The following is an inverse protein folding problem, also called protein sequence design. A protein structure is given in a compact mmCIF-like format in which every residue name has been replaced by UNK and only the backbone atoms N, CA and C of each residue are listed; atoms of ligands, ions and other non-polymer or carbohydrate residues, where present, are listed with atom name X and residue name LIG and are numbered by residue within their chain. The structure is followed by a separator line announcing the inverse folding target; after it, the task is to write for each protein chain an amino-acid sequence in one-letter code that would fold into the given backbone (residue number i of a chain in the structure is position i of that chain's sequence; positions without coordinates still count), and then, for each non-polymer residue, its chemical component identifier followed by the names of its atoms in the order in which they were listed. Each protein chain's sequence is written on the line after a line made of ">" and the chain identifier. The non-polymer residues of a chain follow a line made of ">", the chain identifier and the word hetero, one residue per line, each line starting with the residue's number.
data_IF_242372539478
#
_entry.id   IF_242372539478
#
_cell.length_a   1.000
_cell.length_b   1.000
_cell.length_c   1.000
_cell.angle_alpha   90.00
_cell.angle_beta   90.00
_cell.angle_gamma   90.00
#
_symmetry.space_group_name_H-M   'P 1'
#
loop_
_entity.id
_entity.type
_entity.pdbx_description
1 polymer ?
#
# COMPACT_ATOMS: atom_id res chain seq x y z
N UNK A 1 -24.83 31.76 -49.60
CA UNK A 1 -23.87 31.72 -50.37
C UNK A 1 -22.49 31.59 -49.97
N UNK A 2 -22.05 30.53 -49.29
CA UNK A 2 -21.05 30.25 -48.40
C UNK A 2 -19.65 29.43 -49.24
N UNK A 3 -18.96 30.24 -48.93
CA UNK A 3 -17.85 29.89 -50.06
C UNK A 3 -17.14 28.84 -49.49
N UNK A 4 -16.58 27.87 -50.04
CA UNK A 4 -15.86 26.72 -49.66
C UNK A 4 -14.43 26.88 -49.78
N UNK A 5 -12.80 26.63 -48.94
CA UNK A 5 -12.75 25.69 -49.30
C UNK A 5 -11.33 25.81 -48.41
N UNK A 6 -11.12 24.85 -47.82
CA UNK A 6 -9.42 24.49 -47.23
C UNK A 6 -9.49 22.59 -46.98
N UNK A 7 -8.49 22.28 -47.59
CA UNK A 7 -8.57 20.88 -47.53
C UNK A 7 -6.59 20.70 -47.33
N UNK A 8 -6.05 20.35 -46.45
CA UNK A 8 -5.60 19.04 -46.41
C UNK A 8 -4.75 18.57 -45.11
N UNK A 9 -4.84 17.42 -44.47
CA UNK A 9 -4.04 17.18 -42.95
C UNK A 9 -3.13 16.03 -43.57
N UNK A 10 -1.57 15.86 -42.85
CA UNK A 10 -1.38 15.04 -42.63
C UNK A 10 -0.16 15.25 -41.67
N UNK A 11 0.11 14.56 -40.63
CA UNK A 11 0.80 14.39 -39.40
C UNK A 11 2.26 14.40 -39.18
N UNK A 12 2.80 14.86 -38.05
CA UNK A 12 4.35 14.75 -37.61
C UNK A 12 3.71 14.42 -36.12
N UNK A 13 4.78 12.91 -35.77
CA UNK A 13 5.00 12.16 -34.79
C UNK A 13 6.30 13.09 -33.64
N UNK A 14 6.44 13.10 -33.05
CA UNK A 14 7.53 12.94 -31.92
C UNK A 14 7.05 12.79 -30.21
N UNK A 15 7.45 11.30 -29.63
CA UNK A 15 8.19 10.73 -29.24
C UNK A 15 7.99 11.40 -27.47
N UNK A 16 7.31 10.24 -26.43
CA UNK A 16 8.55 9.94 -25.80
C UNK A 16 7.34 8.44 -25.21
N UNK A 17 8.25 7.29 -25.45
CA UNK A 17 8.19 5.92 -25.08
C UNK A 17 8.84 5.58 -23.74
N UNK A 18 8.71 4.89 -22.31
CA UNK A 18 9.10 4.61 -21.31
C UNK A 18 9.70 3.33 -22.06
N UNK A 19 10.82 2.64 -22.06
CA UNK A 19 10.79 1.14 -22.37
C UNK A 19 11.42 1.03 -21.35
N UNK A 20 11.71 -0.27 -20.49
CA UNK A 20 12.15 -1.88 -19.58
C UNK A 20 12.89 -1.63 -20.34
N UNK A 21 14.46 -2.18 -19.87
CA UNK A 21 15.67 -2.63 -20.11
C UNK A 21 16.02 -3.74 -19.31
N UNK A 22 15.49 -5.25 -19.86
CA UNK A 22 16.42 -6.54 -19.26
C UNK A 22 17.42 -6.50 -19.23
N UNK A 23 18.53 -6.77 -18.70
CA UNK A 23 20.19 -6.29 -19.37
C UNK A 23 20.26 -8.09 -19.22
N UNK A 24 20.58 -8.52 -20.27
CA UNK A 24 21.19 -10.14 -20.63
C UNK A 24 22.35 -10.07 -20.94
N UNK A 25 23.32 -11.12 -20.48
CA UNK A 25 24.40 -11.56 -20.89
C UNK A 25 25.26 -10.99 -21.76
N UNK A 26 26.60 -10.26 -21.78
CA UNK A 26 27.31 -10.69 -22.96
C UNK A 26 28.33 -11.24 -22.86
N UNK A 27 28.53 -11.63 -23.72
CA UNK A 27 29.42 -13.30 -24.33
C UNK A 27 30.68 -12.20 -24.81
N UNK A 28 31.93 -12.93 -24.42
CA UNK A 28 32.98 -12.55 -24.84
C UNK A 28 33.65 -12.73 -26.61
N UNK A 29 33.96 -11.72 -26.94
CA UNK A 29 33.91 -12.31 -28.46
C UNK A 29 35.35 -12.19 -28.59
N UNK A 30 35.92 -13.72 -28.99
CA UNK A 30 37.16 -14.46 -29.37
C UNK A 30 38.05 -13.75 -30.51
N UNK A 31 39.55 -13.59 -30.23
CA UNK A 31 40.45 -13.49 -31.40
C UNK A 31 41.52 -13.94 -31.13
N UNK A 32 41.23 -14.93 -32.82
CA UNK A 32 42.07 -15.83 -32.44
C UNK A 32 43.25 -15.34 -32.86
N UNK A 33 44.52 -16.68 -32.06
CA UNK A 33 45.97 -16.30 -32.41
C UNK A 33 46.85 -17.68 -32.22
N UNK A 34 47.25 -17.85 -32.99
CA UNK A 34 47.86 -18.94 -33.96
C UNK A 34 48.47 -19.88 -32.99
N UNK A 35 48.18 -21.30 -32.94
CA UNK A 35 49.45 -22.19 -32.12
C UNK A 35 50.36 -22.64 -33.40
N UNK A 36 51.63 -22.32 -32.87
CA UNK A 36 53.28 -23.12 -32.92
C UNK A 36 53.63 -23.50 -32.02
N UNK A 37 54.38 -24.57 -32.08
CA UNK A 37 54.67 -25.58 -30.56
C UNK A 37 56.11 -24.95 -29.91
N UNK A 38 56.38 -25.39 -29.07
CA UNK A 38 57.03 -25.78 -27.79
C UNK A 38 56.90 -26.54 -26.83
N UNK A 39 56.40 -27.44 -26.57
CA UNK A 39 55.94 -28.71 -25.18
C UNK A 39 56.86 -29.32 -24.74
N UNK A 40 57.73 -28.66 -24.00
CA UNK A 40 58.41 -29.13 -22.66
C UNK A 40 59.23 -28.38 -21.81
N UNK A 41 58.79 -26.99 -21.89
CA UNK A 41 59.10 -26.29 -20.74
C UNK A 41 58.17 -25.80 -20.15
N UNK A 42 56.57 -26.13 -20.66
CA UNK A 42 55.55 -25.36 -19.72
C UNK A 42 55.28 -26.41 -18.32
N UNK A 43 55.46 -27.66 -18.02
CA UNK A 43 55.55 -28.44 -17.26
C UNK A 43 55.67 -27.79 -16.02
N UNK A 44 57.59 -27.57 -15.92
CA UNK A 44 58.24 -26.95 -14.20
C UNK A 44 57.63 -25.65 -14.18
N UNK A 45 57.17 -24.51 -14.85
CA UNK A 45 57.19 -23.26 -14.59
C UNK A 45 55.55 -23.42 -13.99
N UNK A 46 54.61 -24.13 -14.00
CA UNK A 46 53.38 -24.69 -13.95
C UNK A 46 53.03 -24.80 -12.66
N UNK A 47 53.79 -25.94 -12.05
CA UNK A 47 54.17 -26.47 -10.71
C UNK A 47 54.52 -25.17 -9.81
N UNK A 48 55.28 -24.44 -10.20
CA UNK A 48 56.08 -23.33 -9.43
C UNK A 48 55.20 -22.52 -9.61
N UNK A 49 54.35 -22.12 -10.24
CA UNK A 49 53.21 -20.70 -10.26
C UNK A 49 52.13 -21.19 -9.82
N UNK A 50 51.82 -22.59 -9.48
CA UNK A 50 50.51 -22.93 -9.22
C UNK A 50 50.62 -22.65 -7.56
N UNK A 51 52.02 -23.23 -6.88
CA UNK A 51 52.37 -23.47 -5.61
C UNK A 51 52.42 -21.55 -5.21
N UNK A 52 53.12 -20.62 -6.37
CA UNK A 52 53.08 -19.16 -5.32
C UNK A 52 51.76 -18.19 -5.67
N UNK A 53 50.72 -19.00 -6.66
CA UNK A 53 49.53 -18.34 -6.71
C UNK A 53 48.50 -19.13 -5.48
N UNK A 54 48.83 -20.43 -4.85
CA UNK A 54 48.28 -20.70 -3.67
C UNK A 54 48.69 -20.06 -2.80
N UNK A 55 50.32 -20.08 -2.36
CA UNK A 55 50.84 -19.32 -1.28
C UNK A 55 50.72 -17.69 -1.02
N UNK A 56 50.12 -16.54 -2.37
CA UNK A 56 49.98 -15.72 -2.65
C UNK A 56 48.16 -15.98 -1.84
N UNK A 57 47.77 -16.62 -1.99
CA UNK A 57 46.13 -16.58 -1.49
C UNK A 57 46.08 -16.95 -0.21
N UNK A 58 46.78 -17.93 0.09
CA UNK A 58 47.03 -17.90 1.50
C UNK A 58 47.58 -17.02 2.79
N UNK A 59 48.26 -16.09 1.82
CA UNK A 59 48.92 -15.25 2.86
C UNK A 59 47.69 -13.85 1.97
N UNK A 60 47.06 -13.51 1.34
CA UNK A 60 45.72 -12.68 1.44
C UNK A 60 44.99 -12.84 2.31
N UNK A 61 44.35 -14.23 2.82
CA UNK A 61 43.38 -15.02 3.14
C UNK A 61 43.87 -14.68 4.98
N UNK A 62 45.73 -14.60 4.97
CA UNK A 62 46.27 -14.63 6.53
C UNK A 62 46.00 -12.81 6.99
N UNK A 63 45.87 -11.97 6.27
CA UNK A 63 45.77 -10.87 6.06
C UNK A 63 44.67 -10.32 6.15
N UNK A 64 43.50 -11.08 5.61
CA UNK A 64 42.22 -10.75 5.52
C UNK A 64 41.86 -10.88 7.25
N UNK A 65 42.60 -12.17 7.83
CA UNK A 65 42.02 -12.74 9.27
C UNK A 65 42.86 -11.90 10.15
N UNK A 66 43.41 -10.66 10.02
CA UNK A 66 43.68 -10.39 11.43
C UNK A 66 42.90 -8.28 11.44
N UNK A 67 41.95 -8.64 10.21
CA UNK A 67 40.78 -7.25 10.69
C UNK A 67 39.74 -6.75 9.73
N UNK A 68 39.91 -7.49 9.03
CA UNK A 68 38.56 -7.34 7.57
C UNK A 68 37.53 -8.28 7.74
N UNK A 69 37.95 -9.67 8.23
CA UNK A 69 35.99 -10.10 8.09
C UNK A 69 35.21 -9.97 9.62
N UNK A 70 34.42 -8.52 8.88
CA UNK A 70 33.30 -8.31 9.77
C UNK A 70 32.22 -9.53 9.44
N UNK A 71 32.27 -10.36 10.18
CA UNK A 71 31.03 -11.27 9.93
C UNK A 71 30.17 -10.38 10.71
N UNK A 72 29.23 -9.90 10.12
CA UNK A 72 28.17 -8.90 10.50
C UNK A 72 27.25 -9.53 11.37
N UNK A 73 27.13 -9.27 12.95
CA UNK A 73 26.29 -10.30 13.85
C UNK A 73 24.72 -10.34 12.46
N UNK A 74 24.52 -11.74 11.92
CA UNK A 74 22.99 -11.95 11.50
C UNK A 74 21.94 -11.95 12.05
N UNK A 75 21.07 -10.89 12.70
CA UNK A 75 19.87 -10.97 13.10
C UNK A 75 18.79 -11.82 12.76
N UNK A 76 18.36 -12.76 12.49
CA UNK A 76 17.14 -13.61 12.45
C UNK A 76 15.97 -12.75 12.63
N UNK A 77 14.95 -12.71 12.08
CA UNK A 77 13.94 -12.12 12.19
C UNK A 77 13.15 -12.93 13.61
N UNK A 78 13.12 -13.73 13.61
CA UNK A 78 12.99 -14.35 14.80
C UNK A 78 13.90 -14.44 16.16
N UNK A 79 13.44 -14.67 17.27
CA UNK A 79 13.86 -14.72 18.74
C UNK A 79 14.69 -15.95 19.01
N UNK A 80 14.14 -16.97 18.80
CA UNK A 80 13.96 -18.12 18.35
C UNK A 80 13.86 -19.26 17.66
N UNK A 81 14.69 -20.06 16.66
CA UNK A 81 14.75 -21.30 15.77
C UNK A 81 12.74 -22.00 16.90
N UNK A 82 11.95 -21.89 16.91
CA UNK A 82 10.64 -22.79 17.06
C UNK A 82 10.02 -23.56 16.32
N UNK A 83 9.94 -24.72 16.60
CA UNK A 83 9.38 -25.97 15.44
C UNK A 83 8.51 -26.42 16.01
N UNK A 84 7.64 -26.53 15.25
CA UNK A 84 6.25 -27.60 16.09
C UNK A 84 6.81 -29.34 15.73
N UNK A 85 5.88 -30.27 16.48
CA UNK A 85 5.93 -31.55 16.13
C UNK A 85 6.19 -32.18 14.77
N UNK A 86 5.92 -31.56 13.99
CA UNK A 86 6.38 -32.08 12.64
C UNK A 86 7.18 -31.57 12.06
N UNK A 87 8.32 -30.50 13.05
CA UNK A 87 9.68 -30.04 12.48
C UNK A 87 9.31 -29.01 11.42
N UNK A 88 8.15 -28.05 10.77
CA UNK A 88 7.94 -27.02 10.69
C UNK A 88 7.79 -25.73 11.91
N UNK A 89 8.78 -24.85 11.05
CA UNK A 89 9.13 -23.91 11.73
C UNK A 89 7.70 -22.71 11.96
N UNK A 90 7.48 -22.55 13.48
CA UNK A 90 6.07 -22.19 13.82
C UNK A 90 6.00 -20.70 13.52
N UNK A 91 4.96 -20.80 12.54
CA UNK A 91 4.50 -19.03 11.88
C UNK A 91 4.33 -17.92 12.83
N UNK A 92 4.28 -16.86 12.02
CA UNK A 92 3.87 -15.43 13.05
C UNK A 92 2.59 -15.34 13.63
N UNK A 93 1.67 -15.72 13.61
CA UNK A 93 0.03 -16.07 13.68
C UNK A 93 0.37 -16.69 15.28
N UNK A 94 0.88 -18.14 15.41
CA UNK A 94 1.18 -19.00 15.86
C UNK A 94 2.03 -19.18 17.47
N UNK A 95 3.24 -18.20 17.13
CA UNK A 95 3.99 -17.25 17.85
C UNK A 95 5.01 -15.71 17.55
N UNK A 96 3.55 -14.96 17.94
CA UNK A 96 3.85 -13.47 17.78
C UNK A 96 5.23 -12.72 18.85
N UNK A 97 4.98 -13.73 19.84
CA UNK A 97 5.98 -13.23 20.48
C UNK A 97 7.72 -13.18 19.88
N UNK A 98 8.00 -14.73 19.27
CA UNK A 98 9.14 -15.05 18.84
C UNK A 98 9.47 -14.07 18.02
N UNK A 99 9.00 -13.19 16.93
CA UNK A 99 9.12 -12.28 16.33
C UNK A 99 10.09 -11.51 16.92
N UNK A 100 11.35 -10.94 16.77
CA UNK A 100 12.18 -9.91 16.89
C UNK A 100 11.93 -8.60 16.76
N UNK A 101 11.78 -7.83 17.89
CA UNK A 101 11.84 -6.03 17.00
C UNK A 101 12.91 -5.59 16.83
N UNK A 102 12.80 -5.50 15.58
CA UNK A 102 14.20 -4.61 15.28
C UNK A 102 14.70 -3.81 16.25
N UNK A 103 15.70 -3.29 16.56
CA UNK A 103 16.67 -2.31 17.09
C UNK A 103 16.56 -1.09 16.24
N UNK A 104 16.10 -0.15 17.19
CA UNK A 104 15.44 1.08 16.70
C UNK A 104 14.57 1.84 16.06
N UNK A 105 13.49 0.37 16.03
CA UNK A 105 12.35 0.03 15.40
C UNK A 105 11.31 0.54 16.12
N UNK A 106 11.43 1.20 17.28
CA UNK A 106 10.65 1.25 17.98
C UNK A 106 9.48 2.08 17.86
N UNK A 107 8.13 2.28 18.73
CA UNK A 107 7.73 3.58 18.44
C UNK A 107 8.06 4.70 18.54
N UNK A 108 8.82 5.51 19.35
CA UNK A 108 9.65 6.32 19.04
C UNK A 108 10.44 6.27 18.04
N UNK A 109 11.17 5.57 17.70
CA UNK A 109 11.83 5.03 16.17
C UNK A 109 10.83 5.61 14.83
N UNK A 110 9.72 5.00 15.06
CA UNK A 110 8.74 5.89 13.84
C UNK A 110 8.60 6.89 14.27
N UNK A 111 8.20 7.27 15.15
CA UNK A 111 7.83 8.94 15.53
C UNK A 111 8.89 9.54 14.79
N UNK A 112 10.38 9.78 15.34
CA UNK A 112 11.50 10.21 14.55
C UNK A 112 11.22 10.14 12.93
N UNK A 113 11.08 8.78 12.56
CA UNK A 113 11.07 8.67 11.26
C UNK A 113 9.90 9.50 10.44
N UNK A 114 8.59 9.61 11.06
CA UNK A 114 7.56 10.38 10.85
C UNK A 114 8.03 12.37 10.31
N UNK A 115 8.58 12.50 12.34
CA UNK A 115 9.27 13.68 11.90
C UNK A 115 10.41 14.01 10.53
N UNK A 116 10.79 13.15 10.46
CA UNK A 116 12.14 13.75 9.27
C UNK A 116 11.64 13.38 7.84
N UNK A 117 10.21 12.71 7.58
CA UNK A 117 9.57 12.30 6.47
C UNK A 117 8.87 13.85 6.33
N UNK A 118 8.22 14.03 6.99
CA UNK A 118 7.30 15.67 6.86
C UNK A 118 7.85 16.48 6.66
N UNK A 119 8.92 16.75 7.70
CA UNK A 119 10.37 17.97 7.65
C UNK A 119 10.56 17.77 6.13
N UNK A 120 11.14 16.37 5.39
CA UNK A 120 11.68 16.81 4.08
C UNK A 120 10.49 17.21 3.01
N UNK A 121 9.29 16.71 3.37
CA UNK A 121 7.52 16.84 1.93
C UNK A 121 7.48 18.20 2.45
N UNK A 122 7.60 18.92 3.51
CA UNK A 122 6.98 19.99 3.40
C UNK A 122 8.09 21.43 3.55
N UNK A 123 9.37 20.70 3.76
CA UNK A 123 10.72 22.11 3.49
C UNK A 123 10.84 22.84 4.68
N UNK A 124 10.68 22.22 5.86
CA UNK A 124 10.41 22.94 7.56
C UNK A 124 11.07 22.07 8.23
N UNK A 125 11.80 22.83 9.39
CA UNK A 125 12.66 22.55 10.22
C UNK A 125 12.26 21.33 11.08
N UNK A 126 12.41 19.90 12.00
CA UNK A 126 12.00 19.29 12.39
C UNK A 126 11.45 19.75 13.90
N UNK A 127 11.54 20.79 14.57
CA UNK A 127 11.46 21.34 16.13
C UNK A 127 10.20 21.84 15.67
N UNK A 128 9.75 22.14 14.14
CA UNK A 128 8.39 23.01 13.93
C UNK A 128 7.33 21.60 13.67
N UNK A 129 8.27 20.53 12.98
CA UNK A 129 7.23 19.38 12.56
C UNK A 129 6.47 19.08 14.12
N UNK A 130 7.68 18.94 15.14
CA UNK A 130 7.37 18.39 16.78
C UNK A 130 6.13 19.04 16.81
N UNK A 131 6.34 20.04 17.17
CA UNK A 131 5.60 21.37 17.74
C UNK A 131 4.05 20.99 16.88
N UNK A 132 4.20 21.18 15.45
CA UNK A 132 2.45 20.76 14.58
C UNK A 132 2.14 19.36 15.23
N UNK A 133 2.79 18.41 15.37
CA UNK A 133 2.45 17.18 15.66
C UNK A 133 1.52 17.21 16.84
N UNK A 134 2.96 17.73 18.05
CA UNK A 134 2.17 17.64 19.10
C UNK A 134 0.76 18.50 19.10
N UNK A 135 0.66 19.84 18.39
CA UNK A 135 -0.78 20.38 18.37
C UNK A 135 -1.83 19.29 18.08
N UNK A 136 -1.52 18.45 16.73
CA UNK A 136 -2.17 17.70 16.42
C UNK A 136 -2.64 16.31 17.50
N UNK A 137 -1.78 15.87 17.94
CA UNK A 137 -2.32 15.14 18.95
C UNK A 137 -2.94 15.78 20.28
N UNK A 138 -2.70 17.09 20.53
CA UNK A 138 -3.75 17.46 21.57
C UNK A 138 -5.37 17.65 20.80
N UNK A 139 -5.22 17.80 19.30
CA UNK A 139 -6.76 18.12 18.78
C UNK A 139 -7.17 16.42 18.57
N UNK A 140 -6.70 15.53 18.28
CA UNK A 140 -7.21 14.16 17.94
C UNK A 140 -6.04 12.78 19.00
N UNK A 141 -7.06 13.35 20.02
CA UNK A 141 -6.19 12.60 21.31
C UNK A 141 -6.66 10.94 20.74
N UNK A 142 -5.30 10.20 20.84
CA UNK A 142 -5.39 8.66 20.21
C UNK A 142 -4.64 8.41 19.37
N UNK A 143 -4.68 9.71 18.19
CA UNK A 143 -3.78 9.47 17.45
C UNK A 143 -2.04 9.31 17.25
N UNK A 144 -1.27 9.46 18.65
CA UNK A 144 -0.39 8.94 18.57
C UNK A 144 0.31 7.71 18.80
N UNK A 145 -0.40 6.89 19.79
CA UNK A 145 -0.43 5.44 19.36
C UNK A 145 -0.47 4.66 18.34
N UNK A 146 -1.47 5.20 17.11
CA UNK A 146 -1.60 4.63 16.19
C UNK A 146 -0.25 5.23 15.29
N UNK A 147 0.83 5.96 15.25
CA UNK A 147 1.05 6.42 14.17
C UNK A 147 2.14 5.63 13.31
N UNK A 148 2.13 4.30 13.91
CA UNK A 148 2.81 3.05 13.05
C UNK A 148 2.20 2.40 12.13
N UNK A 149 0.69 2.64 12.00
CA UNK A 149 -0.46 1.82 10.93
C UNK A 149 -0.72 3.07 10.29
N UNK A 150 -0.47 4.34 10.66
CA UNK A 150 -1.48 5.08 9.55
C UNK A 150 -0.25 5.29 8.66
N UNK A 151 -0.91 6.02 7.65
CA UNK A 151 -0.21 6.30 6.20
C UNK A 151 0.29 7.75 6.51
N UNK A 152 1.52 8.00 6.35
CA UNK A 152 2.69 8.66 6.67
C UNK A 152 2.40 10.36 5.63
N UNK A 153 1.18 9.96 4.45
CA UNK A 153 1.31 10.84 3.55
C UNK A 153 -0.25 11.58 4.34
N UNK A 154 -1.02 11.20 4.83
CA UNK A 154 -2.08 11.65 5.51
C UNK A 154 -1.44 12.70 6.93
N UNK A 155 -0.46 11.46 7.38
CA UNK A 155 0.22 12.66 8.43
C UNK A 155 0.67 13.47 8.36
N UNK A 156 1.35 13.67 7.15
CA UNK A 156 2.16 15.04 6.61
C UNK A 156 0.93 15.92 6.08
N UNK A 157 -0.01 15.36 5.45
CA UNK A 157 -1.01 16.59 4.69
C UNK A 157 -1.63 17.40 6.13
N UNK A 158 -1.98 16.26 7.12
CA UNK A 158 -2.56 16.92 8.64
C UNK A 158 -1.75 17.58 9.59
N UNK A 159 -0.59 17.78 9.41
CA UNK A 159 0.45 18.41 10.06
C UNK A 159 0.92 19.64 9.63
N UNK A 160 0.40 19.56 8.03
CA UNK A 160 0.82 21.03 7.19
C UNK A 160 -0.61 22.22 6.95
N UNK A 161 -1.84 21.31 8.08
CA UNK A 161 -3.33 22.04 7.80
C UNK A 161 -3.63 21.68 9.38
N UNK A 162 -3.16 22.21 10.14
CA UNK A 162 -3.31 21.89 11.49
C UNK A 162 -4.34 22.33 12.50
N UNK A 163 -4.05 23.99 11.42
CA UNK A 163 -5.55 24.93 11.71
C UNK A 163 -7.17 24.32 11.11
N UNK A 164 -7.14 23.73 10.28
CA UNK A 164 -8.52 23.11 9.30
C UNK A 164 -8.72 22.09 10.10
N UNK A 165 -7.50 20.87 10.68
CA UNK A 165 -8.30 19.98 11.43
C UNK A 165 -9.45 20.18 12.45
N UNK A 166 -9.24 21.31 12.87
CA UNK A 166 -9.86 22.06 14.51
C UNK A 166 -11.67 22.22 13.93
N UNK A 167 -11.01 22.52 12.52
CA UNK A 167 -12.83 23.17 11.68
C UNK A 167 -12.74 21.87 11.40
N UNK A 168 -12.27 21.20 10.67
CA UNK A 168 -12.98 19.58 9.90
C UNK A 168 -14.14 19.25 11.25
N UNK A 169 -13.07 19.05 12.50
CA UNK A 169 -13.49 18.20 13.84
C UNK A 169 -14.89 18.87 13.87
N UNK A 170 -15.46 20.47 13.96
CA UNK A 170 -16.42 21.17 14.36
C UNK A 170 -17.96 20.52 13.09
N UNK A 171 -17.32 20.81 11.88
CA UNK A 171 -17.97 20.39 10.88
C UNK A 171 -18.42 18.80 10.87
N UNK A 172 -17.63 17.53 11.19
CA UNK A 172 -17.90 16.64 11.55
C UNK A 172 -18.91 16.21 13.02
N UNK A 173 -19.12 16.89 13.96
CA UNK A 173 -19.64 17.06 15.23
C UNK A 173 -20.91 17.73 14.78
N UNK A 174 -21.20 18.68 13.08
CA UNK A 174 -22.32 18.94 12.85
C UNK A 174 -23.35 17.92 12.62
N UNK A 175 -22.14 17.02 11.70
CA UNK A 175 -23.22 16.36 10.68
C UNK A 175 -23.59 14.59 11.69
N UNK A 176 -22.32 14.43 12.26
CA UNK A 176 -22.53 13.45 13.31
C UNK A 176 -22.70 13.72 15.08
N UNK A 177 -23.57 14.34 15.31
CA UNK A 177 -23.47 14.70 16.71
C UNK A 177 -23.38 13.72 17.99
N UNK A 178 -24.08 12.32 17.46
CA UNK A 178 -23.87 11.28 18.93
C UNK A 178 -23.10 10.49 18.13
N UNK A 179 -22.01 10.96 16.95
CA UNK A 179 -20.69 9.96 17.05
C UNK A 179 -20.00 10.10 18.04
N UNK A 180 -19.19 9.18 17.71
CA UNK A 180 -17.27 9.19 19.42
C UNK A 180 -16.56 9.12 17.71
N UNK A 181 -16.05 11.06 17.66
CA UNK A 181 -15.16 10.99 17.09
C UNK A 181 -13.62 11.14 17.06
N UNK A 182 -13.16 11.47 18.16
CA UNK A 182 -12.07 10.59 18.77
C UNK A 182 -11.64 9.13 18.06
N UNK A 183 -12.35 8.54 18.32
CA UNK A 183 -12.41 6.90 17.93
C UNK A 183 -12.05 7.13 16.76
N UNK A 184 -13.25 7.36 15.89
CA UNK A 184 -13.37 7.49 14.52
C UNK A 184 -12.12 8.08 13.94
N UNK A 185 -11.98 8.90 14.49
CA UNK A 185 -10.86 9.41 13.55
C UNK A 185 -9.43 9.37 13.36
N UNK A 186 -9.30 8.92 15.02
CA UNK A 186 -7.85 7.61 15.22
C UNK A 186 -8.07 6.74 14.14
N UNK A 187 -9.11 5.97 14.60
CA UNK A 187 -8.95 4.68 13.63
C UNK A 187 -8.85 5.12 12.36
N UNK A 188 -9.15 6.37 11.78
CA UNK A 188 -9.11 7.17 10.51
C UNK A 188 -9.13 8.56 10.13
N UNK A 189 -7.82 8.60 9.76
CA UNK A 189 -7.23 9.70 10.13
C UNK A 189 -7.68 11.20 8.56
N UNK A 190 -7.71 10.03 7.60
CA UNK A 190 -8.19 10.53 6.20
C UNK A 190 -9.51 11.54 6.66
N UNK A 191 -10.27 10.75 7.17
CA UNK A 191 -11.69 11.43 6.87
C UNK A 191 -11.93 13.46 7.44
N UNK A 192 -10.47 13.77 8.25
CA UNK A 192 -10.13 15.01 8.19
C UNK A 192 -9.98 15.79 6.93
N UNK A 193 -9.29 15.08 5.96
CA UNK A 193 -8.98 15.32 4.83
C UNK A 193 -9.72 15.21 3.66
N UNK A 194 -11.08 14.55 4.19
CA UNK A 194 -12.59 14.69 3.18
C UNK A 194 -13.22 15.99 3.32
N UNK A 195 -14.04 15.86 1.78
CA UNK A 195 -15.02 17.03 1.74
C UNK A 195 -16.63 16.89 2.72
N UNK A 196 -16.27 17.97 3.10
CA UNK A 196 -17.44 18.16 4.32
C UNK A 196 -19.03 17.65 3.76
N UNK A 197 -18.75 18.52 3.21
CA UNK A 197 -20.56 18.58 1.61
C UNK A 197 -20.81 17.06 1.23
N UNK A 198 -19.61 16.92 0.82
CA UNK A 198 -20.13 15.19 0.18
C UNK A 198 -20.40 14.31 1.40
N UNK A 199 -19.32 14.65 2.92
CA UNK A 199 -19.30 13.69 3.58
C UNK A 199 -21.37 14.20 4.24
N UNK A 200 -21.70 14.95 4.11
CA UNK A 200 -22.96 15.09 4.46
C UNK A 200 -24.19 14.76 3.92
N UNK A 201 -23.39 14.80 2.49
CA UNK A 201 -24.53 14.09 1.44
C UNK A 201 -24.79 12.90 1.45
N UNK A 202 -23.53 12.21 1.45
CA UNK A 202 -23.29 10.69 1.93
C UNK A 202 -24.30 10.30 3.11
N UNK A 203 -23.90 10.91 4.00
CA UNK A 203 -24.77 10.64 5.34
C UNK A 203 -25.93 10.85 5.37
N UNK A 204 -26.63 12.04 4.25
CA UNK A 204 -28.20 11.76 4.26
C UNK A 204 -28.54 11.25 3.58
N UNK A 205 -27.86 10.69 2.69
CA UNK A 205 -28.24 9.60 1.81
C UNK A 205 -28.30 8.41 2.70
N UNK A 206 -27.22 7.79 3.54
CA UNK A 206 -27.99 6.61 4.28
C UNK A 206 -29.10 6.53 5.24
N UNK A 207 -28.87 7.82 6.03
CA UNK A 207 -30.51 8.23 6.45
C UNK A 207 -31.74 7.94 6.09
N UNK A 208 -31.54 8.23 4.88
CA UNK A 208 -32.60 7.96 3.94
C UNK A 208 -32.76 6.94 3.50
N UNK A 209 -32.37 6.00 3.74
CA UNK A 209 -32.25 4.52 2.86
C UNK A 209 -32.61 3.85 4.30
N UNK A 210 -32.07 3.99 5.28
CA UNK A 210 -32.19 3.15 6.66
C UNK A 210 -32.71 4.46 7.83
N UNK A 211 -33.54 4.56 8.02
CA UNK A 211 -33.88 5.59 8.61
C UNK A 211 -33.97 5.06 10.19
N UNK A 212 -34.42 3.88 10.48
CA UNK A 212 -33.81 3.33 12.03
C UNK A 212 -33.05 3.06 12.44
N UNK A 213 -31.68 3.07 11.55
CA UNK A 213 -30.31 2.31 11.83
C UNK A 213 -30.39 3.95 12.47
N UNK A 214 -29.44 3.86 13.81
CA UNK A 214 -28.79 4.49 14.27
C UNK A 214 -27.15 4.62 13.85
N UNK A 215 -26.75 5.52 12.68
CA UNK A 215 -25.73 5.44 11.57
C UNK A 215 -24.54 6.27 12.30
N UNK A 216 -25.34 6.87 13.46
CA UNK A 216 -23.60 7.71 13.65
C UNK A 216 -22.96 6.76 14.97
N UNK A 217 -23.49 5.93 15.47
CA UNK A 217 -22.74 4.90 16.61
C UNK A 217 -22.09 3.60 15.91
N UNK A 218 -22.73 3.09 14.54
CA UNK A 218 -22.46 2.42 13.61
C UNK A 218 -21.22 2.61 12.57
N UNK A 219 -21.05 3.83 12.11
CA UNK A 219 -19.91 4.75 11.82
C UNK A 219 -18.73 4.96 12.31
N UNK A 220 -19.18 5.44 13.94
CA UNK A 220 -17.89 5.39 15.01
C UNK A 220 -17.28 3.98 15.09
N UNK A 221 -17.86 3.15 15.92
CA UNK A 221 -17.78 1.79 16.18
C UNK A 221 -17.36 1.02 14.92
N UNK A 222 -17.46 1.27 13.68
CA UNK A 222 -16.91 0.51 12.43
C UNK A 222 -16.57 1.58 11.12
N UNK A 223 -14.96 2.05 11.44
CA UNK A 223 -14.63 3.43 10.72
C UNK A 223 -14.41 2.64 9.14
N UNK A 224 -14.06 1.40 8.91
CA UNK A 224 -13.83 0.61 7.80
C UNK A 224 -14.85 1.29 6.59
N UNK A 225 -16.30 1.41 7.10
CA UNK A 225 -17.28 1.84 6.63
C UNK A 225 -17.41 2.85 5.64
N UNK A 226 -16.71 3.72 5.79
CA UNK A 226 -16.06 5.16 4.93
C UNK A 226 -15.43 4.04 4.02
N UNK A 227 -15.27 3.56 3.60
CA UNK A 227 -14.30 3.08 2.38
C UNK A 227 -15.93 2.87 1.36
N UNK A 228 -16.62 2.75 1.61
CA UNK A 228 -17.74 2.52 0.97
C UNK A 228 -17.97 3.26 0.34
N UNK A 229 -17.94 3.44 -1.12
CA UNK A 229 -18.29 4.81 -2.63
C UNK A 229 -19.84 5.32 -2.17
N UNK A 230 -20.61 4.18 -2.38
CA UNK A 230 -21.96 4.59 -2.60
C UNK A 230 -22.80 3.81 -1.48
N UNK A 231 -22.89 4.23 -0.61
CA UNK A 231 -23.90 3.43 0.27
C UNK A 231 -25.20 3.32 -0.39
N UNK A 232 -26.03 4.20 -0.93
CA UNK A 232 -27.45 3.77 -0.97
C UNK A 232 -27.60 2.39 -1.97
N UNK A 233 -26.31 2.58 -2.74
CA UNK A 233 -26.09 1.24 -3.99
C UNK A 233 -25.94 -0.12 -3.15
N UNK A 234 -25.43 0.30 -2.22
CA UNK A 234 -24.48 -1.57 -1.51
C UNK A 234 -26.34 -1.70 -0.90
N UNK A 235 -26.85 -0.70 -0.27
CA UNK A 235 -27.95 -1.42 0.64
C UNK A 235 -28.80 -1.74 -0.19
N UNK A 236 -29.48 -0.86 -1.17
CA UNK A 236 -30.44 -1.86 -2.29
C UNK A 236 -29.64 -3.34 -2.91
N UNK A 237 -28.77 -2.93 -2.87
CA UNK A 237 -27.85 -4.43 -3.44
C UNK A 237 -28.10 -5.46 -2.27
N UNK A 238 -27.53 -5.04 -1.01
CA UNK A 238 -27.98 -5.91 0.06
C UNK A 238 -29.31 -6.52 0.39
N UNK A 239 -30.13 -5.55 0.33
CA UNK A 239 -31.85 -5.55 0.05
C UNK A 239 -32.22 -6.96 -0.97
N UNK A 240 -31.55 -6.77 -2.21
CA UNK A 240 -31.53 -7.70 -3.04
C UNK A 240 -31.01 -8.69 -3.10
N UNK A 241 -29.87 -8.99 -2.20
CA UNK A 241 -29.16 -10.08 -2.29
C UNK A 241 -30.06 -11.21 -1.28
N UNK A 242 -30.10 -10.23 -0.30
CA UNK A 242 -30.50 -10.89 1.33
C UNK A 242 -32.36 -11.68 0.87
N UNK A 243 -32.86 -10.66 -0.45
CA UNK A 243 -34.51 -10.73 -0.36
C UNK A 243 -35.49 -10.05 0.65
N UNK A 244 -34.68 -9.26 1.31
CA UNK A 244 -35.43 -8.30 2.58
C UNK A 244 -36.04 -7.39 2.04
N UNK A 245 -37.31 -7.33 1.89
CA UNK A 245 -38.19 -6.14 1.83
C UNK A 245 -38.83 -5.35 2.59
N UNK A 246 -38.80 -5.72 3.81
CA UNK A 246 -39.27 -5.11 5.42
C UNK A 246 -37.57 -4.43 6.28
N UNK A 247 -38.25 -3.22 6.35
CA UNK A 247 -37.03 -2.15 6.83
C UNK A 247 -36.57 -2.19 8.11
N UNK A 248 -37.50 -3.19 8.89
CA UNK A 248 -37.17 -3.78 10.41
C UNK A 248 -36.31 -4.95 9.83
N UNK A 249 -36.46 -6.12 8.54
CA UNK A 249 -35.43 -7.18 8.84
C UNK A 249 -33.90 -6.66 8.73
N UNK A 250 -34.05 -5.30 7.31
CA UNK A 250 -32.75 -4.78 7.41
C UNK A 250 -32.09 -4.26 8.48
N UNK A 251 -32.88 -3.86 9.64
CA UNK A 251 -32.08 -3.32 10.62
C UNK A 251 -31.45 -3.58 11.29
N UNK A 252 -32.20 -5.26 12.14
CA UNK A 252 -31.80 -6.42 12.47
C UNK A 252 -30.80 -6.72 12.50
N UNK A 253 -30.55 -6.90 10.49
CA UNK A 253 -29.12 -7.57 10.37
C UNK A 253 -27.99 -6.76 10.11
N UNK A 254 -28.43 -5.38 9.62
CA UNK A 254 -27.15 -3.89 9.76
C UNK A 254 -26.90 -3.77 11.42
N UNK A 255 -27.66 -3.72 11.78
CA UNK A 255 -27.98 -3.61 13.34
C UNK A 255 -26.68 -4.51 14.18
N UNK A 256 -26.83 -5.59 13.56
CA UNK A 256 -25.85 -7.11 13.94
C UNK A 256 -25.08 -6.78 13.40
N UNK A 257 -24.99 -6.81 12.36
CA UNK A 257 -23.49 -6.74 11.44
C UNK A 257 -23.08 -5.85 10.67
N UNK A 258 -23.06 -4.69 10.39
CA UNK A 258 -22.80 -3.67 9.56
C UNK A 258 -21.40 -3.58 8.37
N UNK A 259 -20.43 -4.75 8.99
CA UNK A 259 -19.91 -5.27 8.27
C UNK A 259 -19.99 -6.05 6.58
N UNK A 260 -21.14 -6.68 6.79
CA UNK A 260 -21.75 -7.09 5.60
C UNK A 260 -22.23 -6.11 4.07
N UNK A 261 -22.34 -4.68 4.98
CA UNK A 261 -21.96 -3.27 3.51
C UNK A 261 -20.86 -3.88 2.58
N UNK A 262 -19.93 -4.40 2.87
CA UNK A 262 -18.44 -4.59 2.91
C UNK A 262 -18.46 -5.46 1.40
N UNK A 263 -19.09 -6.14 2.00
CA UNK A 263 -19.36 -7.51 1.16
C UNK A 263 -20.03 -7.35 -0.67
N UNK A 264 -20.60 -6.45 -0.15
CA UNK A 264 -21.74 -6.08 -1.10
C UNK A 264 -20.82 -4.98 -2.64
N UNK A 265 -20.05 -6.03 -3.69
CA UNK A 265 -19.61 -5.24 -4.52
C UNK A 265 -20.61 -4.78 -5.46
N UNK A 266 -20.72 -3.33 -5.48
CA UNK A 266 -21.49 -2.53 -6.52
C UNK A 266 -21.07 -2.46 -7.92
N UNK A 267 -21.10 -1.77 -8.80
CA UNK A 267 -20.94 -1.96 -10.25
C UNK A 267 -19.64 -1.04 -10.40
N UNK A 268 -19.65 -0.06 -9.44
CA UNK A 268 -18.43 1.01 -9.47
C UNK A 268 -16.75 0.04 -8.76
N UNK A 269 -17.43 -1.37 -8.21
CA UNK A 269 -16.06 -2.10 -7.34
C UNK A 269 -15.96 -3.09 -8.19
N UNK A 270 -16.46 -3.43 -9.06
CA UNK A 270 -16.45 -4.31 -10.35
C UNK A 270 -15.45 -4.39 -11.02
N UNK A 271 -14.55 -4.79 -11.71
CA UNK A 271 -13.49 -4.56 -12.76
C UNK A 271 -14.02 -5.07 -14.07
N UNK A 272 -13.87 -4.40 -15.02
CA UNK A 272 -14.27 -3.87 -16.19
C UNK A 272 -14.78 -5.28 -17.03
N UNK A 273 -14.43 -6.55 -17.09
CA UNK A 273 -14.73 -7.70 -17.18
C UNK A 273 -15.13 -8.28 -16.59
N UNK A 274 -15.86 -8.10 -15.50
CA UNK A 274 -16.79 -8.87 -14.76
C UNK A 274 -18.13 -8.73 -14.81
N UNK A 275 -18.45 -7.64 -15.48
CA UNK A 275 -19.87 -7.31 -16.52
C UNK A 275 -19.49 -7.42 -18.01
N UNK A 276 -19.48 -9.04 -18.05
CA UNK A 276 -19.77 -9.64 -19.40
C UNK A 276 -21.12 -9.04 -19.99
N UNK A 277 -21.00 -7.89 -20.18
CA UNK A 277 -22.79 -7.19 -20.85
C UNK A 277 -23.64 -8.20 -21.15
N UNK A 278 -24.77 -8.10 -21.43
CA UNK A 278 -25.21 -9.13 -22.05
C UNK A 278 -25.20 -9.61 -23.36
N UNK A 279 -24.79 -8.47 -23.92
CA UNK A 279 -24.61 -8.32 -25.25
C UNK A 279 -23.08 -8.98 -25.70
N UNK A 280 -22.01 -8.84 -24.77
CA UNK A 280 -20.79 -9.41 -24.83
C UNK A 280 -20.84 -10.84 -24.85
N UNK A 281 -22.08 -11.33 -23.99
CA UNK A 281 -22.08 -12.83 -23.69
C UNK A 281 -23.18 -13.14 -24.69
N UNK A 282 -24.05 -12.92 -25.03
CA UNK A 282 -24.77 -12.89 -26.69
C UNK A 282 -23.71 -12.72 -27.70
N UNK A 283 -22.91 -11.90 -28.08
CA UNK A 283 -22.01 -12.03 -28.87
C UNK A 283 -20.93 -13.56 -29.11
N UNK A 284 -20.73 -13.55 -27.48
CA UNK A 284 -19.48 -14.59 -27.39
C UNK A 284 -20.03 -15.97 -27.50
N UNK A 285 -21.45 -15.98 -27.09
CA UNK A 285 -22.56 -17.36 -27.36
C UNK A 285 -23.00 -17.43 -28.70
N UNK A 286 -23.28 -15.91 -29.74
CA UNK A 286 -23.34 -16.15 -31.13
C UNK A 286 -21.49 -16.11 -31.91
N UNK A 287 -20.81 -16.21 -31.32
CA UNK A 287 -19.67 -16.12 -31.96
C UNK A 287 -18.80 -15.12 -32.82
N UNK A 288 -18.96 -13.96 -32.40
CA UNK A 288 -18.77 -12.93 -33.16
C UNK A 288 -17.42 -12.32 -32.12
N UNK A 289 -16.30 -13.40 -32.64
CA UNK A 289 -14.55 -12.96 -32.11
C UNK A 289 -14.69 -11.29 -32.61
N UNK A 290 -15.53 -10.39 -31.97
CA UNK A 290 -14.46 -8.53 -32.42
C UNK A 290 -14.47 -8.17 -31.28
N UNK A 291 -14.69 -8.87 -29.77
CA UNK A 291 -14.39 -7.94 -28.86
C UNK A 291 -12.48 -8.46 -28.78
N UNK A 292 -11.70 -7.55 -29.21
CA UNK A 292 -10.64 -7.19 -28.33
C UNK A 292 -10.47 -7.16 -27.04
N UNK A 293 -10.51 -8.21 -26.53
CA UNK A 293 -9.72 -8.05 -24.58
C UNK A 293 -8.20 -8.12 -24.73
N UNK A 294 -7.70 -6.55 -24.58
CA UNK A 294 -6.40 -6.98 -24.25
C UNK A 294 -6.30 -7.41 -22.44
#
# INVERSE_FOLDING_TARGET
>A
MALVVRTTASPSASTMTRALTTTTTTTARRARARWCGSGRERATARATEGERVTEDAIGALRELADGTWNVGTYKSKRKAHLVNELGDIVGEEEASENISEQPGWDDAGKMRFCVMTVSDELGIDEDEVGKRLAQLFTLVPGLEGRMGDIRIADVTRLAARVPDVALAMIRLKDILPEANLERMVAARPSLLLADADELQKKISDLRACAPRLRWDKILSDFPELWDVRDFRENIEALKEKLSVTDDETLTKVLGGQPGLLLSVQSRHDMILYDNGTLRQVEASMSGDLTSDGW
#
